data_IF_517632187100
#
_entry.id   IF_517632187100
#
_cell.length_a   1.000
_cell.length_b   1.000
_cell.length_c   1.000
_cell.angle_alpha   90.00
_cell.angle_beta   90.00
_cell.angle_gamma   90.00
#
_symmetry.space_group_name_H-M   'P 1'
#
loop_
_entity.id
_entity.type
_entity.pdbx_description
1 polymer ?
#
# COMPACT_ATOMS: atom_id res chain seq x y z
N UNK A 1 -10.88 -1.05 -3.24
CA UNK A 1 -9.61 -0.02 -3.76
C UNK A 1 -8.22 -1.18 -2.70
N UNK A 2 -8.40 -0.81 -1.49
CA UNK A 2 -7.32 -1.63 -0.78
C UNK A 2 -6.49 -3.10 -1.49
N UNK A 3 -7.64 -3.83 -1.27
CA UNK A 3 -7.35 -5.27 -1.70
C UNK A 3 -6.69 -5.30 -3.32
N UNK A 4 -7.02 -4.39 -4.00
CA UNK A 4 -6.24 -4.25 -5.27
C UNK A 4 -4.95 -3.87 -5.27
N UNK A 5 -4.92 -2.74 -4.59
CA UNK A 5 -3.72 -2.15 -4.44
C UNK A 5 -2.43 -2.94 -3.69
N UNK A 6 -2.94 -3.61 -2.55
CA UNK A 6 -1.92 -4.79 -1.93
C UNK A 6 -1.44 -5.98 -3.18
N UNK A 7 -2.31 -6.49 -3.49
CA UNK A 7 -2.43 -7.35 -4.60
C UNK A 7 -1.77 -6.85 -5.74
N UNK A 8 -1.14 -5.94 -6.37
CA UNK A 8 -0.48 -5.31 -7.08
C UNK A 8 0.57 -4.65 -6.42
N UNK A 9 0.27 -4.64 -4.81
CA UNK A 9 1.61 -4.10 -4.36
C UNK A 9 2.48 -5.48 -4.43
N UNK A 10 2.32 -6.52 -3.89
CA UNK A 10 2.60 -8.33 -4.05
C UNK A 10 2.98 -8.27 -5.25
N UNK A 11 2.05 -8.32 -6.17
CA UNK A 11 3.01 -9.18 -7.92
C UNK A 11 3.95 -7.96 -8.24
N UNK A 12 3.92 -6.65 -8.05
CA UNK A 12 5.35 -6.31 -8.09
C UNK A 12 6.13 -6.10 -7.91
N UNK A 13 6.16 -6.87 -6.53
CA UNK A 13 7.64 -7.52 -5.92
C UNK A 13 7.74 -8.22 -6.06
N UNK A 14 7.12 -9.59 -6.28
CA UNK A 14 7.33 -10.83 -7.15
C UNK A 14 8.09 -10.56 -8.24
N UNK A 15 7.33 -9.59 -9.32
CA UNK A 15 8.36 -9.16 -10.35
C UNK A 15 9.88 -8.67 -10.33
N UNK A 16 9.89 -7.85 -9.25
CA UNK A 16 11.53 -7.12 -8.81
C UNK A 16 12.38 -8.52 -9.18
N UNK A 17 11.74 -8.79 -7.88
CA UNK A 17 12.57 -10.18 -7.13
C UNK A 17 12.61 -11.50 -8.70
N UNK A 18 11.95 -11.68 -9.39
CA UNK A 18 11.81 -12.75 -10.46
C UNK A 18 13.41 -12.03 -11.34
N UNK A 19 13.09 -10.47 -11.77
CA UNK A 19 14.02 -10.43 -12.58
C UNK A 19 14.86 -9.57 -11.78
N UNK A 20 15.33 -9.65 -10.92
CA UNK A 20 16.70 -9.37 -9.92
C UNK A 20 16.58 -7.64 -9.87
N UNK A 21 15.88 -6.69 -9.61
CA UNK A 21 15.53 -5.44 -10.24
C UNK A 21 16.72 -4.68 -9.47
N UNK A 22 17.44 -3.64 -9.55
CA UNK A 22 18.21 -2.71 -8.97
C UNK A 22 17.11 -2.19 -8.22
N UNK A 23 17.30 -1.36 -7.20
CA UNK A 23 16.32 -0.63 -5.82
C UNK A 23 15.83 0.60 -6.64
N UNK A 24 17.21 1.57 -7.08
CA UNK A 24 16.61 2.36 -8.00
C UNK A 24 15.56 2.65 -9.26
N UNK A 25 15.75 0.97 -9.86
CA UNK A 25 15.32 1.02 -10.87
C UNK A 25 13.60 0.50 -10.46
N UNK A 26 13.74 -0.14 -9.45
CA UNK A 26 12.48 -0.56 -8.86
C UNK A 26 11.60 0.55 -8.54
N UNK A 27 12.21 1.71 -7.98
CA UNK A 27 11.36 3.06 -7.84
C UNK A 27 10.90 3.90 -8.89
N UNK A 28 11.96 4.17 -9.74
CA UNK A 28 11.32 4.50 -11.22
C UNK A 28 10.38 3.92 -11.86
N UNK A 29 10.55 2.05 -12.03
CA UNK A 29 9.34 1.62 -12.50
C UNK A 29 7.94 1.62 -11.60
N UNK A 30 7.72 2.11 -10.69
CA UNK A 30 6.71 2.21 -9.90
C UNK A 30 6.17 3.55 -10.29
N UNK A 31 7.18 4.77 -10.10
CA UNK A 31 7.02 5.77 -10.06
C UNK A 31 5.70 5.89 -11.39
N UNK A 32 6.91 5.65 -12.54
CA UNK A 32 5.90 5.87 -14.10
C UNK A 32 4.52 5.01 -14.20
N UNK A 33 4.16 3.90 -13.48
CA UNK A 33 3.14 3.18 -13.36
C UNK A 33 2.27 3.54 -12.21
N UNK A 34 2.45 4.72 -11.55
CA UNK A 34 1.58 5.66 -10.40
C UNK A 34 0.59 6.53 -11.82
N UNK A 35 -0.46 6.77 -11.65
CA UNK A 35 -1.52 7.21 -12.52
C UNK A 35 -2.46 8.57 -11.77
N UNK A 36 -2.90 9.46 -12.53
CA UNK A 36 -3.86 10.48 -11.85
C UNK A 36 -3.20 11.00 -10.78
N UNK A 37 -4.12 11.01 -9.48
CA UNK A 37 -3.25 11.66 -8.28
C UNK A 37 -2.56 10.92 -7.77
N UNK A 38 -2.13 9.95 -7.92
CA UNK A 38 -0.94 9.05 -7.35
C UNK A 38 0.22 9.74 -8.48
N UNK A 39 0.19 10.21 -9.25
CA UNK A 39 1.61 10.42 -9.59
C UNK A 39 1.70 12.26 -9.32
N UNK A 40 0.39 13.11 -9.34
CA UNK A 40 1.31 14.23 -9.02
C UNK A 40 1.31 14.14 -7.27
N UNK A 41 0.72 13.41 -6.25
CA UNK A 41 1.48 13.00 -5.31
C UNK A 41 2.63 12.73 -4.77
N UNK A 42 2.86 11.71 -6.09
CA UNK A 42 4.79 11.19 -6.21
C UNK A 42 5.42 12.44 -5.94
N UNK A 43 4.99 13.19 -7.52
CA UNK A 43 6.17 14.11 -7.97
C UNK A 43 6.22 15.78 -6.64
N UNK A 44 4.58 16.00 -6.23
CA UNK A 44 5.29 16.63 -5.05
C UNK A 44 6.00 16.44 -4.05
N UNK A 45 5.72 14.95 -3.45
CA UNK A 45 6.54 14.67 -2.79
C UNK A 45 8.23 14.26 -2.68
N UNK A 46 8.81 14.72 -4.02
CA UNK A 46 10.29 14.34 -4.61
C UNK A 46 10.58 15.73 -4.25
N UNK A 47 9.63 16.50 -5.21
CA UNK A 47 9.49 18.24 -5.43
C UNK A 47 9.87 18.38 -3.55
N UNK A 48 8.66 18.48 -2.74
CA UNK A 48 9.11 18.55 -1.54
C UNK A 48 9.98 18.41 -0.54
N UNK A 49 10.68 17.12 -0.75
CA UNK A 49 12.34 16.22 -0.27
C UNK A 49 13.14 17.52 -0.51
N UNK A 50 13.45 17.85 -1.63
CA UNK A 50 14.57 18.35 -2.80
C UNK A 50 14.15 19.91 -2.17
N UNK A 51 13.42 20.80 -1.94
CA UNK A 51 13.58 21.65 -1.34
C UNK A 51 13.79 21.61 0.44
N UNK A 52 13.64 20.74 1.15
CA UNK A 52 14.28 20.32 2.45
C UNK A 52 15.71 19.97 2.40
N UNK A 53 16.07 20.18 1.29
CA UNK A 53 17.77 19.12 0.89
C UNK A 53 18.01 18.02 0.87
N UNK A 54 16.46 16.93 1.57
CA UNK A 54 16.62 15.22 1.50
C UNK A 54 16.57 14.59 0.34
N UNK A 55 17.96 14.13 0.10
CA UNK A 55 18.37 12.95 -0.84
C UNK A 55 16.88 12.37 -1.80
N UNK A 56 16.62 12.03 -3.17
CA UNK A 56 15.67 11.30 -3.49
C UNK A 56 15.81 9.83 -2.97
N UNK A 57 14.02 9.25 -3.14
CA UNK A 57 14.05 8.32 -2.95
C UNK A 57 14.68 7.11 -3.69
N UNK A 58 15.62 6.24 -3.15
CA UNK A 58 16.25 5.35 -4.08
C UNK A 58 15.91 4.02 -3.41
N UNK A 59 14.82 3.44 -2.27
CA UNK A 59 15.10 2.56 -1.92
C UNK A 59 13.39 1.99 -2.44
N UNK A 60 13.46 1.10 -2.73
CA UNK A 60 11.68 0.58 -3.06
C UNK A 60 10.90 0.57 -1.78
N UNK A 61 11.62 -0.55 -0.54
CA UNK A 61 11.15 -0.52 0.68
C UNK A 61 10.83 0.58 1.67
N UNK A 62 11.43 1.99 1.13
CA UNK A 62 10.87 3.22 1.82
C UNK A 62 9.59 3.48 0.68
N UNK A 63 9.72 3.58 -0.96
CA UNK A 63 8.81 4.24 -1.78
C UNK A 63 7.18 3.13 -1.56
N UNK A 64 7.03 1.78 -0.71
CA UNK A 64 6.15 1.05 -0.49
C UNK A 64 5.94 1.73 0.90
N UNK A 65 6.68 1.61 2.01
CA UNK A 65 5.79 2.73 3.38
C UNK A 65 5.38 3.95 3.23
N UNK A 66 5.90 4.66 1.91
CA UNK A 66 5.29 5.99 1.71
C UNK A 66 3.66 5.77 0.86
N UNK A 67 3.85 4.56 0.06
CA UNK A 67 2.67 4.37 -0.60
C UNK A 67 1.43 3.69 0.11
N UNK A 68 1.54 2.72 0.97
CA UNK A 68 1.11 2.26 2.18
C UNK A 68 0.80 3.06 2.89
N UNK A 69 1.11 4.16 3.56
CA UNK A 69 0.55 5.40 4.37
C UNK A 69 -0.16 6.47 3.69
N UNK A 70 -0.38 6.64 2.17
CA UNK A 70 -1.24 7.46 1.23
C UNK A 70 -2.10 6.57 0.88
N UNK A 71 -2.38 5.22 0.92
CA UNK A 71 -3.16 4.74 0.22
C UNK A 71 -4.16 3.63 0.32
N UNK A 72 -3.27 3.45 1.72
CA UNK A 72 -4.28 2.58 3.21
C UNK A 72 -4.79 3.30 4.29
N UNK A 73 -6.12 2.90 4.53
CA UNK A 73 -6.74 3.73 5.44
C UNK A 73 -5.83 3.88 6.65
N UNK A 74 -5.89 4.39 7.70
CA UNK A 74 -5.12 4.90 8.65
C UNK A 74 -5.38 3.48 9.62
N UNK A 75 -6.40 3.12 10.01
CA UNK A 75 -6.74 1.83 11.09
C UNK A 75 -6.69 0.81 10.28
N UNK A 76 -6.19 0.65 9.32
CA UNK A 76 -5.88 -0.15 8.42
C UNK A 76 -4.77 -1.44 9.18
N UNK A 77 -4.09 -0.67 9.84
CA UNK A 77 -2.93 -2.18 10.80
C UNK A 77 -3.68 -3.06 11.82
N UNK A 78 -4.53 -2.09 11.90
CA UNK A 78 -5.29 -2.22 13.78
C UNK A 78 -6.41 -2.98 13.16
N UNK A 79 -6.96 -2.99 12.21
CA UNK A 79 -7.98 -3.72 11.63
C UNK A 79 -7.48 -5.12 11.25
N UNK A 80 -6.22 -5.27 10.57
CA UNK A 80 -5.73 -6.07 10.47
C UNK A 80 -5.08 -7.23 11.53
N UNK A 81 -4.82 -6.11 12.96
CA UNK A 81 -4.29 -7.11 13.90
C UNK A 81 -5.61 -7.26 14.71
N UNK A 82 -6.95 -6.54 14.68
CA UNK A 82 -8.03 -7.28 15.04
C UNK A 82 -8.87 -8.46 14.53
N UNK A 83 -8.28 -8.54 13.37
CA UNK A 83 -8.82 -9.86 12.19
C UNK A 83 -8.00 -11.17 13.12
N UNK A 84 -6.63 -10.99 13.00
CA UNK A 84 -5.95 -11.99 13.63
C UNK A 84 -6.24 -12.24 15.05
N UNK A 85 -6.17 -11.35 15.71
CA UNK A 85 -6.73 -12.17 16.92
C UNK A 85 -8.18 -12.50 17.13
N UNK A 86 -9.06 -12.02 16.35
CA UNK A 86 -10.38 -12.67 16.18
C UNK A 86 -10.28 -13.94 14.91
N UNK A 87 -9.35 -14.22 14.66
CA UNK A 87 -9.56 -15.51 13.71
C UNK A 87 -8.25 -16.62 14.57
N UNK A 88 -7.49 -16.38 15.46
CA UNK A 88 -6.93 -17.02 16.74
C UNK A 88 -7.85 -16.98 17.98
N UNK A 89 -8.54 -16.25 18.24
CA UNK A 89 -9.46 -16.28 19.14
C UNK A 89 -11.26 -17.38 18.91
N UNK A 90 -11.59 -17.30 17.77
CA UNK A 90 -12.91 -17.80 17.27
C UNK A 90 -12.21 -18.93 16.69
N UNK A 91 -13.01 -20.09 16.53
CA UNK A 91 -13.28 -21.65 15.50
C UNK A 91 -13.50 -21.45 14.08
N UNK A 92 -13.12 -19.73 13.67
CA UNK A 92 -13.59 -19.86 12.42
C UNK A 92 -12.75 -19.61 11.71
N UNK A 93 -13.04 -20.25 10.54
CA UNK A 93 -12.10 -20.63 9.26
C UNK A 93 -11.04 -19.42 8.64
N UNK A 94 -9.80 -18.96 8.39
CA UNK A 94 -9.16 -17.75 7.22
C UNK A 94 -9.93 -17.65 6.70
N UNK A 95 -11.21 -18.34 5.95
CA UNK A 95 -12.09 -17.47 4.52
C UNK A 95 -13.13 -16.72 5.69
N UNK A 96 -13.51 -16.85 6.94
CA UNK A 96 -15.11 -16.00 6.95
C UNK A 96 -13.97 -14.37 7.74
N UNK A 97 -13.07 -14.91 8.49
CA UNK A 97 -12.28 -13.50 8.72
C UNK A 97 -11.79 -12.69 7.63
N UNK A 98 -11.53 -13.43 5.78
CA UNK A 98 -11.10 -12.53 4.96
C UNK A 98 -12.75 -12.01 4.67
N UNK A 99 -13.54 -12.64 4.43
CA UNK A 99 -15.33 -12.37 4.35
C UNK A 99 -15.00 -10.93 5.49
N UNK A 100 -15.25 -11.02 6.21
CA UNK A 100 -15.28 -9.92 7.45
C UNK A 100 -14.32 -8.60 6.82
N UNK A 101 -13.28 -8.53 6.72
CA UNK A 101 -11.74 -7.95 6.20
C UNK A 101 -12.96 -6.95 5.15
N UNK A 102 -13.32 -7.91 3.86
CA UNK A 102 -14.11 -7.23 2.53
C UNK A 102 -14.97 -6.48 3.26
N UNK A 103 -15.98 -6.64 3.91
CA UNK A 103 -17.11 -6.21 4.37
C UNK A 103 -17.17 -4.78 5.06
N UNK A 104 -15.78 -5.04 5.97
CA UNK A 104 -15.40 -3.13 6.80
C UNK A 104 -15.31 -2.59 6.10
N UNK A 105 -13.80 -3.43 5.09
CA UNK A 105 -13.44 -2.48 4.20
C UNK A 105 -14.19 -1.43 3.28
N UNK A 106 -15.51 -2.41 3.00
CA UNK A 106 -16.42 -1.79 1.76
C UNK A 106 -17.17 -1.05 2.75
N UNK A 107 -17.39 -0.71 3.94
CA UNK A 107 -17.96 0.44 4.78
C UNK A 107 -17.36 1.94 5.04
N UNK A 108 -15.83 2.01 5.42
CA UNK A 108 -14.77 2.45 5.21
C UNK A 108 -15.03 3.59 3.65
N UNK A 109 -14.69 2.70 2.83
CA UNK A 109 -14.86 3.25 1.18
C UNK A 109 -16.07 4.18 1.03
N UNK A 110 -17.02 3.93 1.66
CA UNK A 110 -18.51 4.59 1.84
C UNK A 110 -18.32 5.99 2.63
N UNK A 111 -17.52 5.95 3.29
CA UNK A 111 -17.89 7.31 4.04
C UNK A 111 -16.75 8.37 4.14
N UNK A 112 -16.22 8.02 2.67
CA UNK A 112 -14.97 8.53 2.15
C UNK A 112 -15.68 9.74 0.72
N UNK A 113 -16.75 9.86 0.62
CA UNK A 113 -17.61 10.54 -0.58
C UNK A 113 -18.45 11.56 -0.06
N UNK A 114 -17.92 12.47 0.62
CA UNK A 114 -18.32 13.68 1.15
C UNK A 114 -16.97 14.62 1.17
#
# INVERSE_FOLDING_TARGET
MVNVFLDWLKNTEILFNYMNTPEVKKVHLVALKLKAGASAWWDQLEVSRQRCGKQPIRSWEKMKKLLKVRFLPPNYEQTLYNQYQNCRQGTRTVADCIEEFHRLSARINLSENE
#
